data_IF_891427834283
#
_entry.id   IF_891427834283
#
_cell.length_a   1.000
_cell.length_b   1.000
_cell.length_c   1.000
_cell.angle_alpha   90.00
_cell.angle_beta   90.00
_cell.angle_gamma   90.00
#
_symmetry.space_group_name_H-M   'P 1'
#
loop_
_entity.id
_entity.type
_entity.pdbx_description
1 polymer ?
#
# COMPACT_ATOMS: atom_id res chain seq x y z
N UNK A 1 1.91 -42.61 -3.23
CA UNK A 1 1.72 -41.52 -2.66
C UNK A 1 2.21 -40.27 -3.92
N UNK A 2 1.67 -39.61 -4.64
CA UNK A 2 2.20 -38.58 -5.31
C UNK A 2 2.12 -37.45 -4.73
N UNK A 3 3.54 -36.72 -4.57
CA UNK A 3 3.87 -35.62 -3.73
C UNK A 3 3.96 -34.70 -4.53
N UNK A 4 2.77 -33.45 -4.53
CA UNK A 4 2.80 -32.43 -5.18
C UNK A 4 3.08 -31.20 -4.32
N UNK A 5 4.12 -30.73 -4.41
CA UNK A 5 4.76 -29.69 -3.50
C UNK A 5 4.43 -28.73 -4.73
N UNK A 6 3.81 -27.00 -4.25
CA UNK A 6 3.11 -26.26 -4.75
C UNK A 6 4.87 -25.45 -4.06
N UNK A 7 5.49 -24.85 -5.75
CA UNK A 7 6.01 -23.72 -6.04
C UNK A 7 6.35 -22.36 -6.95
N UNK A 8 5.58 -21.42 -5.85
CA UNK A 8 5.09 -20.47 -6.55
C UNK A 8 6.04 -19.36 -6.19
N UNK A 9 7.44 -19.35 -5.57
CA UNK A 9 8.60 -18.96 -4.90
C UNK A 9 8.46 -17.96 -3.72
N UNK A 10 6.92 -17.89 -3.63
CA UNK A 10 6.14 -17.09 -2.46
C UNK A 10 6.62 -17.68 -1.23
N UNK A 11 6.97 -16.98 0.06
CA UNK A 11 6.98 -17.24 1.00
C UNK A 11 6.12 -18.39 1.69
N UNK A 12 4.92 -17.87 1.33
CA UNK A 12 3.55 -18.87 2.05
C UNK A 12 4.27 -20.44 0.62
N UNK A 13 4.36 -21.41 1.48
CA UNK A 13 3.81 -22.72 0.68
C UNK A 13 3.39 -23.68 1.19
N UNK A 14 2.43 -24.27 0.70
CA UNK A 14 1.52 -25.41 1.11
C UNK A 14 1.12 -26.48 0.24
N UNK A 15 1.08 -27.59 1.24
CA UNK A 15 0.91 -28.87 0.89
C UNK A 15 0.03 -29.93 1.46
N UNK A 16 -0.70 -30.77 0.35
CA UNK A 16 -1.87 -31.34 0.94
C UNK A 16 -1.27 -33.09 0.84
N UNK A 17 -1.31 -33.58 1.55
CA UNK A 17 -1.65 -35.08 1.91
C UNK A 17 -2.98 -35.91 1.84
N UNK A 18 -3.08 -36.25 0.98
CA UNK A 18 -4.13 -37.07 0.89
C UNK A 18 -4.44 -37.97 1.14
N UNK A 19 -5.42 -38.93 1.62
CA UNK A 19 -5.22 -40.11 1.73
C UNK A 19 -5.64 -40.63 0.63
N UNK A 20 -4.65 -42.00 0.11
CA UNK A 20 -5.77 -42.59 -0.90
C UNK A 20 -6.43 -43.07 -0.46
N UNK A 21 -7.86 -42.38 -1.68
CA UNK A 21 -9.14 -42.86 -1.78
C UNK A 21 -8.83 -44.70 -1.50
N UNK A 22 -9.39 -45.53 -0.57
CA UNK A 22 -9.81 -46.64 -1.25
C UNK A 22 -11.18 -46.75 -1.39
N UNK A 23 -11.59 -47.11 -2.44
CA UNK A 23 -12.66 -46.88 -3.28
C UNK A 23 -13.79 -46.90 -2.78
N UNK A 24 -14.38 -45.92 -2.38
CA UNK A 24 -15.63 -45.82 -0.91
C UNK A 24 -16.97 -46.38 -2.29
N UNK A 25 -16.59 -47.87 -2.10
CA UNK A 25 -17.23 -48.26 -3.25
C UNK A 25 -19.07 -49.20 -2.36
N UNK A 26 -19.12 -48.76 -1.46
CA UNK A 26 -20.26 -48.94 0.07
C UNK A 26 -20.62 -48.04 0.84
N UNK A 27 -20.41 -47.09 0.52
CA UNK A 27 -21.23 -46.03 0.91
C UNK A 27 -22.75 -46.27 1.20
N UNK A 28 -23.81 -45.98 1.99
CA UNK A 28 -24.95 -46.41 2.08
C UNK A 28 -25.28 -44.94 1.54
N UNK A 29 -26.46 -45.18 0.93
CA UNK A 29 -27.25 -43.89 0.01
C UNK A 29 -27.74 -42.87 0.93
N UNK A 30 -27.93 -43.30 2.71
CA UNK A 30 -28.45 -42.21 3.27
C UNK A 30 -27.06 -41.11 3.92
N UNK A 31 -25.78 -41.74 3.43
CA UNK A 31 -24.29 -41.10 3.41
C UNK A 31 -23.98 -39.95 2.60
N UNK A 32 -25.18 -39.45 1.39
CA UNK A 32 -24.52 -38.83 0.03
C UNK A 32 -24.55 -37.31 1.03
N UNK A 33 -24.60 -36.87 2.15
CA UNK A 33 -24.53 -35.19 2.71
C UNK A 33 -23.09 -35.19 2.97
N UNK A 34 -21.81 -36.36 2.91
CA UNK A 34 -20.84 -36.27 3.61
C UNK A 34 -19.69 -37.05 2.35
N UNK A 35 -19.91 -36.96 1.03
CA UNK A 35 -19.10 -37.22 -0.14
C UNK A 35 -18.22 -36.00 0.11
N UNK A 36 -18.44 -34.65 -0.25
CA UNK A 36 -17.61 -33.37 -0.20
C UNK A 36 -16.82 -33.66 0.67
N UNK A 37 -16.93 -34.00 1.80
CA UNK A 37 -16.14 -34.15 3.26
C UNK A 37 -15.12 -34.85 3.23
N UNK A 38 -15.52 -35.85 2.95
CA UNK A 38 -14.69 -37.03 2.94
C UNK A 38 -13.69 -37.01 1.85
N UNK A 39 -14.11 -36.43 0.73
CA UNK A 39 -13.21 -36.22 -0.61
C UNK A 39 -12.14 -35.14 -0.37
N UNK A 40 -11.94 -34.37 0.89
CA UNK A 40 -11.24 -33.18 1.22
C UNK A 40 -11.22 -33.52 2.69
N UNK A 41 -11.22 -34.68 3.18
CA UNK A 41 -10.19 -34.58 4.42
C UNK A 41 -8.84 -35.21 3.80
N UNK A 42 -8.05 -34.62 4.44
CA UNK A 42 -6.27 -35.00 4.07
C UNK A 42 -5.84 -34.11 5.03
N UNK A 43 -4.31 -34.06 5.38
CA UNK A 43 -3.49 -33.10 6.30
C UNK A 43 -3.03 -32.09 5.09
N UNK A 44 -3.07 -30.59 5.45
CA UNK A 44 -2.03 -29.91 5.27
C UNK A 44 -0.84 -29.51 6.34
N UNK A 45 0.01 -29.20 5.18
CA UNK A 45 0.92 -28.80 5.97
C UNK A 45 1.28 -27.52 5.19
N UNK A 46 1.48 -26.05 6.11
CA UNK A 46 1.70 -24.93 5.30
C UNK A 46 3.00 -24.37 6.25
N UNK A 47 3.83 -23.65 5.22
CA UNK A 47 5.03 -23.00 6.31
C UNK A 47 4.95 -21.70 5.69
N UNK A 48 5.30 -20.97 6.25
CA UNK A 48 6.21 -19.23 6.23
C UNK A 48 7.79 -19.47 6.08
N UNK A 49 8.25 -19.18 4.86
CA UNK A 49 9.92 -18.65 5.29
C UNK A 49 9.80 -17.70 6.03
N UNK A 50 11.15 -17.68 6.42
CA UNK A 50 12.31 -18.85 6.85
C UNK A 50 11.66 -20.40 7.66
N UNK A 51 10.98 -19.98 8.40
CA UNK A 51 11.00 -21.33 9.44
C UNK A 51 9.46 -21.92 10.02
N UNK A 52 8.52 -20.89 9.99
CA UNK A 52 7.09 -20.82 10.34
C UNK A 52 6.21 -21.57 10.39
N UNK A 53 5.76 -22.95 10.55
CA UNK A 53 5.08 -23.64 10.53
C UNK A 53 3.90 -23.29 11.02
N UNK A 54 2.79 -23.12 10.07
CA UNK A 54 1.35 -22.09 10.12
C UNK A 54 0.61 -23.46 10.79
N UNK A 55 0.40 -24.46 9.70
CA UNK A 55 -0.70 -25.48 10.31
C UNK A 55 0.13 -26.70 10.30
N UNK A 56 0.53 -27.14 11.44
CA UNK A 56 1.23 -28.83 11.51
C UNK A 56 0.59 -30.03 11.73
N UNK A 57 0.35 -30.70 10.69
CA UNK A 57 -0.03 -32.34 11.05
C UNK A 57 -1.38 -32.87 11.35
N UNK A 58 -2.59 -31.94 11.25
CA UNK A 58 -3.82 -32.77 11.91
C UNK A 58 -4.55 -33.00 10.61
N UNK A 59 -5.21 -33.97 10.71
CA UNK A 59 -6.21 -34.44 9.21
C UNK A 59 -7.98 -33.54 9.58
N UNK A 60 -8.12 -32.97 8.43
CA UNK A 60 -9.72 -31.88 8.86
C UNK A 60 -10.04 -32.01 6.90
N UNK A 61 -11.19 -31.48 6.90
CA UNK A 61 -12.24 -31.13 6.19
C UNK A 61 -11.51 -29.72 5.33
N UNK A 62 -10.90 -30.06 4.03
CA UNK A 62 -10.80 -28.62 3.41
C UNK A 62 -11.96 -27.92 2.93
N UNK A 63 -12.55 -28.52 3.08
CA UNK A 63 -13.97 -27.66 1.76
C UNK A 63 -14.33 -26.08 2.66
N UNK A 64 -14.46 -26.27 4.51
CA UNK A 64 -14.77 -24.79 4.75
C UNK A 64 -13.85 -23.87 4.34
N UNK A 65 -12.28 -23.92 4.15
CA UNK A 65 -11.43 -23.03 3.51
C UNK A 65 -11.60 -22.88 1.97
N UNK A 66 -12.08 -23.93 1.60
CA UNK A 66 -12.44 -23.38 0.03
C UNK A 66 -13.76 -22.30 -0.29
N UNK A 67 -14.51 -22.17 0.85
CA UNK A 67 -15.58 -21.37 1.10
C UNK A 67 -15.55 -20.15 1.40
N UNK A 68 -14.90 -20.33 2.77
CA UNK A 68 -13.94 -18.97 3.20
C UNK A 68 -13.10 -18.28 1.97
N UNK A 69 -12.20 -18.92 1.31
CA UNK A 69 -11.49 -18.73 0.14
C UNK A 69 -11.98 -17.47 -0.77
N UNK A 70 -13.41 -18.58 -1.18
CA UNK A 70 -14.19 -18.06 -2.38
C UNK A 70 -14.70 -16.47 -1.87
N UNK A 71 -15.27 -16.80 -0.61
CA UNK A 71 -15.89 -15.25 -0.02
C UNK A 71 -15.04 -14.65 0.29
N UNK A 72 -14.06 -14.59 0.76
CA UNK A 72 -12.90 -13.54 1.01
C UNK A 72 -11.92 -13.53 0.63
N UNK A 73 -11.84 -13.82 -1.25
CA UNK A 73 -11.24 -13.38 -2.25
C UNK A 73 -11.19 -11.95 -2.86
N UNK A 74 -12.11 -11.29 -2.46
CA UNK A 74 -12.19 -9.98 -3.43
C UNK A 74 -11.67 -9.13 -2.11
N UNK A 75 -12.22 -9.05 -1.30
CA UNK A 75 -11.68 -8.30 0.30
C UNK A 75 -10.09 -8.96 -0.06
N UNK A 76 -9.06 -10.09 -0.04
CA UNK A 76 -8.49 -9.84 -0.04
C UNK A 76 -7.13 -9.72 -1.12
N UNK A 77 -7.70 -9.21 -2.30
CA UNK A 77 -7.39 -8.84 -3.41
C UNK A 77 -7.33 -7.01 -3.79
N UNK A 78 -8.61 -6.62 -3.28
CA UNK A 78 -9.13 -5.50 -2.97
C UNK A 78 -8.94 -4.27 -1.74
N UNK A 79 -8.86 -5.07 -1.14
CA UNK A 79 -8.42 -4.58 0.46
C UNK A 79 -7.03 -4.25 0.10
N UNK A 80 -6.55 -2.62 1.59
CA UNK A 80 -5.16 -2.44 0.99
C UNK A 80 -4.62 -1.75 2.57
N UNK A 81 -3.99 -2.53 2.82
CA UNK A 81 -3.41 -2.03 4.40
C UNK A 81 -4.16 -2.91 5.61
N UNK A 82 -3.48 -2.73 6.73
CA UNK A 82 -4.14 -2.77 8.03
C UNK A 82 -5.54 -1.76 8.31
N UNK A 83 -6.68 -1.76 9.02
CA UNK A 83 -7.33 -0.70 9.72
C UNK A 83 -6.78 0.29 10.47
N UNK A 84 -4.97 0.00 10.94
CA UNK A 84 -4.49 0.74 11.73
C UNK A 84 -2.96 1.23 11.26
N UNK A 85 -2.52 2.22 11.60
CA UNK A 85 -1.29 2.50 11.19
C UNK A 85 -0.07 2.27 12.34
N UNK A 86 -0.25 0.78 12.50
CA UNK A 86 0.78 -0.21 13.19
C UNK A 86 1.21 -1.33 12.43
N UNK A 87 2.67 -1.18 12.73
CA UNK A 87 3.79 -2.38 12.21
C UNK A 87 3.69 -2.78 13.38
N UNK A 88 3.26 -4.42 12.88
CA UNK A 88 2.95 -5.88 13.48
C UNK A 88 4.37 -6.66 13.41
N UNK A 89 5.53 -7.20 13.75
CA UNK A 89 6.56 -8.01 14.01
C UNK A 89 5.87 -9.42 14.27
N UNK A 90 4.71 -9.76 14.67
CA UNK A 90 4.20 -10.82 14.68
C UNK A 90 2.78 -11.31 14.80
N UNK A 91 1.69 -11.75 14.77
CA UNK A 91 0.46 -11.71 14.98
C UNK A 91 0.10 -11.72 16.27
N UNK A 92 0.70 -11.97 17.50
CA UNK A 92 0.93 -12.15 18.74
C UNK A 92 1.22 -10.76 19.30
N UNK A 93 1.58 -9.89 18.67
CA UNK A 93 1.53 -8.41 19.15
C UNK A 93 0.60 -7.71 18.44
N UNK A 94 0.12 -8.11 17.01
CA UNK A 94 -1.40 -8.09 16.60
C UNK A 94 -2.27 -8.39 17.38
N UNK A 95 -2.57 -9.18 17.96
CA UNK A 95 -3.69 -9.75 19.66
C UNK A 95 -3.56 -8.96 20.37
N UNK A 96 -2.25 -8.89 21.07
CA UNK A 96 -2.07 -7.77 22.28
C UNK A 96 -2.37 -6.05 21.86
N UNK A 97 -1.96 -5.84 20.81
CA UNK A 97 -2.98 -4.41 20.67
C UNK A 97 -4.42 -4.60 20.49
N UNK A 98 -5.31 -5.67 19.68
CA UNK A 98 -6.21 -5.69 19.91
C UNK A 98 -7.05 -5.49 21.16
N UNK A 99 -6.30 -6.41 22.09
CA UNK A 99 -6.59 -6.25 23.60
C UNK A 99 -6.83 -4.88 24.26
N UNK A 100 -5.69 -4.10 23.96
CA UNK A 100 -5.77 -2.85 24.30
C UNK A 100 -6.05 -1.32 23.65
N UNK A 101 -6.52 -1.64 22.48
CA UNK A 101 -7.13 -0.57 21.69
C UNK A 101 -8.74 -0.78 21.95
N UNK A 102 -8.74 1.07 21.49
CA UNK A 102 -9.96 1.57 21.48
C UNK A 102 -10.72 0.83 21.05
N UNK A 103 -12.44 0.49 21.37
CA UNK A 103 -13.28 -0.03 20.77
C UNK A 103 -13.80 0.00 19.66
N UNK A 104 -13.40 1.39 18.40
CA UNK A 104 -13.85 1.62 17.21
C UNK A 104 -12.92 1.05 16.13
N UNK A 105 -11.45 0.90 16.77
CA UNK A 105 -10.56 0.00 16.45
C UNK A 105 -10.51 -1.33 16.72
N UNK A 106 -10.79 -1.88 17.61
CA UNK A 106 -11.12 -3.59 18.09
C UNK A 106 -11.85 -4.18 17.21
N UNK A 107 -13.50 -3.15 16.89
CA UNK A 107 -14.35 -3.71 15.79
C UNK A 107 -13.71 -3.57 14.43
N UNK A 108 -12.76 -2.93 13.62
CA UNK A 108 -12.50 -2.35 12.76
C UNK A 108 -10.90 -3.50 12.58
N UNK A 109 -10.30 -4.11 13.01
CA UNK A 109 -8.89 -4.99 13.21
C UNK A 109 -10.15 -6.84 13.15
N UNK A 110 -11.21 -6.71 14.04
CA UNK A 110 -11.65 -8.02 14.13
C UNK A 110 -12.27 -8.21 12.61
N UNK A 111 -13.28 -7.43 11.78
CA UNK A 111 -13.95 -7.36 10.55
C UNK A 111 -12.75 -7.58 9.71
N UNK A 112 -11.85 -7.12 9.83
CA UNK A 112 -10.47 -7.74 8.92
C UNK A 112 -10.03 -8.47 9.16
N UNK A 113 -9.64 -8.84 10.61
CA UNK A 113 -9.46 -10.15 10.66
C UNK A 113 -10.16 -11.70 10.13
N UNK A 114 -11.48 -11.21 10.41
CA UNK A 114 -12.54 -12.65 9.35
C UNK A 114 -12.31 -12.77 8.24
N UNK A 115 -11.95 -11.92 7.49
CA UNK A 115 -11.35 -12.17 5.91
C UNK A 115 -9.61 -12.04 5.44
N UNK A 116 -9.14 -11.61 6.50
CA UNK A 116 -7.32 -11.77 6.28
C UNK A 116 -6.79 -13.00 6.84
N UNK A 117 -7.92 -13.48 8.15
CA UNK A 117 -6.91 -14.79 8.97
C UNK A 117 -7.34 -15.68 8.22
N UNK A 118 -6.21 -16.87 7.46
CA UNK A 118 -6.68 -18.15 7.39
C UNK A 118 -7.27 -18.85 8.19
N UNK A 119 -6.95 -18.41 9.64
CA UNK A 119 -7.19 -19.83 10.83
C UNK A 119 -8.82 -19.55 10.48
N UNK A 120 -9.61 -17.95 10.43
CA UNK A 120 -11.16 -18.27 9.99
C UNK A 120 -11.53 -19.15 9.50
N UNK A 121 -10.99 -19.23 8.59
CA UNK A 121 -11.46 -20.48 7.27
C UNK A 121 -11.50 -21.92 7.71
N UNK A 122 -11.27 -22.46 9.71
CA UNK A 122 -11.00 -23.68 9.38
C UNK A 122 -11.87 -23.88 10.67
N UNK A 123 -13.00 -23.15 10.93
CA UNK A 123 -14.36 -23.34 11.39
C UNK A 123 -14.00 -24.60 12.57
N UNK A 124 -13.78 -24.34 13.68
CA UNK A 124 -13.47 -25.13 14.50
C UNK A 124 -12.30 -26.12 14.86
N UNK A 125 -11.53 -26.04 13.52
CA UNK A 125 -9.83 -26.42 13.87
C UNK A 125 -9.11 -25.74 14.74
N UNK A 126 -8.03 -26.35 15.68
CA UNK A 126 -6.97 -25.39 16.25
C UNK A 126 -6.01 -24.91 15.41
N UNK A 127 -5.81 -23.58 14.86
CA UNK A 127 -4.42 -23.36 14.49
C UNK A 127 -4.46 -22.16 14.96
N UNK A 128 -2.89 -21.96 14.67
CA UNK A 128 -2.95 -20.43 14.57
C UNK A 128 -2.60 -19.44 13.98
N UNK A 129 -2.94 -17.95 14.25
CA UNK A 129 -3.22 -16.77 13.39
C UNK A 129 -2.29 -17.13 11.99
N UNK A 130 -3.11 -16.96 11.09
CA UNK A 130 -1.90 -16.21 9.78
C UNK A 130 -2.87 -15.35 8.74
N UNK A 131 -2.30 -14.18 9.42
CA UNK A 131 -2.89 -12.85 8.51
C UNK A 131 -2.36 -12.90 7.48
N UNK A 132 -3.34 -12.86 6.08
CA UNK A 132 -2.39 -12.38 4.89
C UNK A 132 -3.17 -11.13 4.35
N UNK A 133 -2.60 -9.52 3.70
CA UNK A 133 -3.16 -8.59 3.50
C UNK A 133 -2.19 -8.28 2.23
N UNK A 134 -2.79 -7.26 1.50
CA UNK A 134 -1.83 -6.24 0.40
C UNK A 134 -1.73 -5.01 1.29
N UNK A 135 -0.61 -4.58 0.32
CA UNK A 135 -0.62 -3.31 0.91
C UNK A 135 0.71 -2.31 -0.81
N UNK A 136 -0.13 -1.87 -1.68
CA UNK A 136 0.16 -1.89 -3.25
C UNK A 136 0.70 -2.70 -3.77
N UNK A 137 1.48 -3.12 -4.04
CA UNK A 137 1.80 -4.30 -4.87
C UNK A 137 3.06 -5.40 -3.43
N UNK A 138 2.88 -4.84 -2.31
CA UNK A 138 3.34 -5.87 -1.74
C UNK A 138 2.35 -6.70 -0.69
N UNK A 139 3.01 -7.85 -0.42
CA UNK A 139 2.12 -8.62 0.15
C UNK A 139 2.88 -8.68 1.25
N UNK A 140 1.78 -9.04 2.74
CA UNK A 140 2.35 -9.25 3.85
C UNK A 140 1.95 -10.70 4.52
N UNK A 141 2.47 -11.21 5.21
CA UNK A 141 1.98 -12.59 5.61
C UNK A 141 2.75 -12.75 7.56
N UNK A 142 1.63 -12.58 8.07
CA UNK A 142 2.02 -12.18 9.98
C UNK A 142 1.42 -13.66 10.10
N UNK A 143 2.43 -14.31 10.94
CA UNK A 143 2.59 -15.62 11.76
C UNK A 143 2.76 -14.97 12.89
N UNK A 144 2.40 -16.38 14.17
CA UNK A 144 2.80 -16.08 15.47
C UNK A 144 4.68 -15.57 16.20
N UNK A 145 5.11 -16.18 14.72
CA UNK A 145 7.06 -15.68 15.12
C UNK A 145 7.27 -14.91 14.24
N UNK A 146 6.33 -14.29 12.65
CA UNK A 146 7.18 -13.69 11.97
C UNK A 146 6.35 -12.85 11.23
N UNK A 147 6.80 -11.67 10.61
CA UNK A 147 6.13 -11.03 9.88
C UNK A 147 6.94 -10.83 8.52
N UNK A 148 6.24 -11.20 6.90
CA UNK A 148 7.17 -11.58 5.83
C UNK A 148 6.68 -10.71 5.20
N UNK A 149 7.29 -10.13 3.94
CA UNK A 149 6.87 -8.69 3.04
C UNK A 149 7.46 -9.59 1.93
N UNK A 150 6.54 -9.59 0.88
CA UNK A 150 7.17 -10.44 -0.75
C UNK A 150 6.14 -9.19 -2.12
N UNK A 151 6.65 -9.79 -2.82
CA UNK A 151 5.72 -9.21 -4.08
C UNK A 151 4.69 -9.77 -4.07
N UNK A 152 3.54 -8.98 -4.36
CA UNK A 152 1.90 -9.70 -3.70
C UNK A 152 1.44 -10.40 -4.68
N UNK A 153 2.01 -10.61 -5.69
CA UNK A 153 1.94 -11.39 -6.67
C UNK A 153 2.11 -12.99 -6.47
N UNK A 154 3.33 -13.12 -5.58
CA UNK A 154 3.62 -14.35 -5.11
C UNK A 154 2.40 -15.12 -4.03
N UNK A 155 2.35 -14.35 -2.78
CA UNK A 155 1.31 -14.87 -2.13
C UNK A 155 -0.10 -15.34 -2.27
N UNK A 156 -0.52 -13.61 -3.67
CA UNK A 156 -2.00 -14.60 -4.34
C UNK A 156 -1.76 -15.88 -4.97
N UNK A 157 -0.81 -15.76 -6.05
CA UNK A 157 -0.60 -17.10 -6.70
C UNK A 157 -0.37 -18.21 -5.59
N UNK A 158 -0.26 -18.16 -4.09
CA UNK A 158 0.00 -19.46 -3.30
C UNK A 158 -1.87 -19.61 -2.34
N UNK A 159 -2.27 -18.04 -1.89
CA UNK A 159 -3.42 -18.73 -2.31
C UNK A 159 -4.31 -19.08 -2.94
N UNK A 160 -4.07 -18.71 -4.40
CA UNK A 160 -4.87 -19.24 -5.47
C UNK A 160 -4.39 -20.84 -5.62
N UNK A 161 -3.56 -21.12 -5.55
CA UNK A 161 -2.61 -22.79 -5.71
C UNK A 161 -3.80 -23.60 -4.41
N UNK A 162 -3.75 -23.00 -3.31
CA UNK A 162 -4.49 -23.67 -2.13
C UNK A 162 -6.22 -23.88 -2.46
N UNK A 163 -6.82 -23.07 -2.84
CA UNK A 163 -8.26 -23.18 -3.54
C UNK A 163 -8.26 -23.87 -4.93
N UNK A 164 -7.43 -23.99 -5.40
CA UNK A 164 -7.68 -24.58 -6.63
C UNK A 164 -7.32 -26.21 -6.39
N UNK A 165 -6.08 -26.41 -5.46
CA UNK A 165 -6.07 -28.10 -5.41
C UNK A 165 -7.38 -28.64 -4.57
N UNK A 166 -7.93 -28.68 -3.75
CA UNK A 166 -9.02 -28.23 -2.79
C UNK A 166 -10.53 -28.62 -4.18
N UNK A 167 -11.00 -27.22 -4.74
CA UNK A 167 -11.23 -27.79 -5.91
C UNK A 167 -10.87 -28.64 -6.86
N UNK A 168 -10.05 -29.23 -7.44
CA UNK A 168 -9.37 -30.12 -8.13
C UNK A 168 -9.86 -31.34 -7.67
N UNK A 169 -10.16 -31.52 -6.21
CA UNK A 169 -9.97 -32.54 -5.29
C UNK A 169 -11.48 -32.80 -5.59
N UNK A 170 -12.31 -31.78 -5.25
CA UNK A 170 -13.66 -31.83 -5.15
C UNK A 170 -14.25 -32.40 -6.40
N UNK A 171 -13.81 -31.70 -7.81
CA UNK A 171 -14.18 -32.30 -9.13
C UNK A 171 -13.77 -33.54 -9.86
N UNK A 172 -13.04 -34.05 -8.94
CA UNK A 172 -12.35 -35.22 -9.32
C UNK A 172 -13.91 -36.72 -8.38
N UNK A 173 -14.83 -36.20 -8.29
CA UNK A 173 -16.03 -37.00 -7.32
C UNK A 173 -17.19 -37.02 -8.44
N UNK A 174 -17.46 -38.24 -8.75
CA UNK A 174 -18.96 -38.12 -9.35
C UNK A 174 -19.92 -37.69 -8.55
N UNK A 175 -19.81 -37.63 -7.43
CA UNK A 175 -21.07 -38.10 -6.34
C UNK A 175 -21.23 -36.73 -5.42
N UNK A 176 -20.31 -35.76 -5.45
CA UNK A 176 -20.73 -34.51 -5.11
C UNK A 176 -21.90 -33.85 -4.50
N UNK A 177 -21.35 -33.89 -3.35
CA UNK A 177 -22.85 -32.99 -2.70
C UNK A 177 -23.25 -31.58 -2.84
N UNK A 178 -24.30 -31.01 -2.16
CA UNK A 178 -24.77 -30.19 -2.77
C UNK A 178 -23.96 -28.56 -1.97
N UNK A 179 -23.45 -29.04 -1.18
CA UNK A 179 -22.10 -28.04 0.05
C UNK A 179 -21.10 -28.24 -1.34
N UNK A 180 -20.70 -29.15 -1.40
CA UNK A 180 -19.47 -29.36 -2.45
C UNK A 180 -19.52 -28.54 -3.76
N UNK A 181 -20.63 -28.75 -4.06
CA UNK A 181 -21.00 -28.20 -5.46
C UNK A 181 -20.95 -26.64 -5.66
N UNK A 182 -21.58 -25.94 -4.25
CA UNK A 182 -21.87 -24.40 -4.06
C UNK A 182 -20.39 -23.94 -3.55
N UNK A 183 -19.97 -24.99 -2.94
CA UNK A 183 -18.33 -24.29 -2.72
C UNK A 183 -17.06 -24.34 -4.16
N UNK A 184 -17.77 -25.29 -5.03
CA UNK A 184 -16.47 -25.01 -6.21
C UNK A 184 -17.25 -24.02 -7.11
N UNK A 185 -18.20 -24.21 -7.04
CA UNK A 185 -19.48 -22.79 -7.77
C UNK A 185 -18.58 -21.71 -7.58
N UNK A 186 -18.91 -21.34 -6.06
CA UNK A 186 -18.35 -19.70 -5.66
C UNK A 186 -16.86 -19.78 -5.82
N UNK A 187 -15.97 -20.66 -5.58
CA UNK A 187 -14.69 -20.69 -6.21
C UNK A 187 -14.42 -20.26 -7.45
N UNK A 188 -14.83 -21.00 -8.43
CA UNK A 188 -14.83 -21.01 -9.66
C UNK A 188 -15.38 -19.74 -10.41
N UNK A 189 -16.34 -18.99 -9.37
CA UNK A 189 -16.98 -17.52 -9.87
C UNK A 189 -16.13 -15.98 -9.02
N UNK A 190 -15.00 -16.72 -7.97
CA UNK A 190 -14.15 -16.09 -7.39
C UNK A 190 -14.13 -14.47 -7.79
N UNK A 191 -13.66 -14.67 -8.74
CA UNK A 191 -13.22 -13.41 -9.52
C UNK A 191 -14.21 -12.33 -10.45
N UNK A 192 -15.42 -12.79 -10.52
CA UNK A 192 -16.80 -11.85 -10.88
C UNK A 192 -16.73 -11.06 -9.56
N UNK A 193 -16.70 -9.45 -9.81
CA UNK A 193 -16.98 -8.61 -9.09
C UNK A 193 -18.13 -7.98 -9.38
N UNK A 194 -19.17 -8.04 -8.45
CA UNK A 194 -20.20 -6.50 -8.77
C UNK A 194 -19.99 -5.30 -8.36
N UNK A 195 -20.56 -4.20 -8.79
CA UNK A 195 -20.44 -3.06 -8.84
C UNK A 195 -20.58 -2.83 -7.19
N UNK A 196 -21.37 -3.18 -6.63
CA UNK A 196 -21.81 -3.01 -5.55
C UNK A 196 -20.36 -3.06 -4.42
N UNK A 197 -19.61 -4.41 -4.46
CA UNK A 197 -18.62 -4.88 -3.89
C UNK A 197 -17.54 -4.24 -3.92
N UNK A 198 -17.27 -3.91 -5.34
CA UNK A 198 -16.48 -2.98 -5.58
C UNK A 198 -16.30 -1.51 -4.78
N UNK A 199 -17.21 -0.80 -4.43
CA UNK A 199 -17.74 0.51 -3.84
C UNK A 199 -17.43 0.05 -2.51
N UNK A 200 -17.72 -1.18 -1.87
CA UNK A 200 -18.11 -1.25 -0.26
C UNK A 200 -16.40 -1.87 -0.18
N UNK A 201 -15.82 -2.48 -0.78
CA UNK A 201 -14.12 -2.58 -0.82
C UNK A 201 -13.38 -1.31 -1.10
N UNK A 202 -13.74 -0.43 -1.74
CA UNK A 202 -13.24 1.09 -1.50
C UNK A 202 -13.68 1.95 -0.62
N UNK A 203 -14.29 1.48 0.37
CA UNK A 203 -14.53 2.03 1.80
C UNK A 203 -16.15 3.09 1.18
N UNK A 204 -16.36 3.39 -0.02
CA UNK A 204 -17.83 4.34 -0.05
C UNK A 204 -18.64 4.16 -0.01
N UNK A 205 -19.92 5.05 0.31
CA UNK A 205 -20.91 5.01 0.93
C UNK A 205 -21.50 6.16 0.77
N UNK A 206 -23.19 5.93 0.21
CA UNK A 206 -23.84 7.07 -0.20
C UNK A 206 -23.81 7.32 -1.62
N UNK A 207 -23.88 8.49 -2.25
CA UNK A 207 -23.51 9.27 -3.33
C UNK A 207 -22.34 8.79 -4.07
N UNK A 208 -21.09 9.07 -3.62
CA UNK A 208 -19.80 8.51 -3.91
C UNK A 208 -19.87 7.24 -4.59
N UNK A 209 -20.30 5.85 -4.03
CA UNK A 209 -20.44 4.93 -4.32
C UNK A 209 -21.18 4.57 -5.70
N UNK A 210 -22.39 5.40 -5.77
CA UNK A 210 -23.60 5.16 -7.16
C UNK A 210 -22.36 5.93 -8.20
N UNK A 211 -21.31 6.82 -7.75
CA UNK A 211 -20.75 7.56 -9.00
C UNK A 211 -19.40 6.69 -9.34
N UNK A 212 -18.28 6.26 -8.35
CA UNK A 212 -17.62 5.74 -8.27
C UNK A 212 -18.44 3.84 -9.29
N UNK A 213 -19.49 3.48 -8.66
CA UNK A 213 -20.24 2.35 -9.65
C UNK A 213 -19.88 2.73 -11.04
N UNK A 214 -20.71 3.72 -11.36
CA UNK A 214 -21.32 4.37 -12.94
C UNK A 214 -19.71 4.36 -13.73
N UNK A 215 -18.75 4.11 -13.27
CA UNK A 215 -17.53 4.63 -14.08
C UNK A 215 -16.91 3.72 -14.76
N UNK A 216 -17.26 3.80 -16.14
CA UNK A 216 -16.27 2.75 -17.34
C UNK A 216 -15.05 2.00 -16.84
N UNK A 217 -14.24 2.89 -16.96
CA UNK A 217 -12.95 2.58 -16.39
C UNK A 217 -13.03 1.45 -15.31
N UNK A 218 -14.04 1.29 -14.18
CA UNK A 218 -13.97 0.46 -13.17
C UNK A 218 -14.76 -1.04 -14.04
N UNK A 219 -15.94 -0.33 -14.46
CA UNK A 219 -16.64 -1.47 -14.97
C UNK A 219 -15.57 -2.98 -15.69
N UNK A 220 -15.08 -2.34 -16.33
CA UNK A 220 -14.03 -3.08 -17.53
C UNK A 220 -12.68 -3.95 -16.91
N UNK A 221 -12.53 -3.31 -15.17
CA UNK A 221 -11.19 -3.79 -14.69
C UNK A 221 -11.76 -5.08 -13.74
N UNK A 222 -11.05 -6.21 -14.29
CA UNK A 222 -10.97 -7.41 -13.30
C UNK A 222 -10.68 -7.18 -12.03
N UNK A 223 -10.93 -8.05 -11.47
CA UNK A 223 -10.10 -8.04 -9.72
C UNK A 223 -9.24 -7.63 -9.75
N UNK A 224 -8.35 -8.04 -10.27
CA UNK A 224 -6.68 -8.65 -10.55
C UNK A 224 -6.22 -7.36 -10.43
N UNK A 225 -6.79 -6.22 -11.77
CA UNK A 225 -6.32 -5.22 -12.30
C UNK A 225 -6.36 -4.15 -11.33
N UNK A 226 -7.32 -4.28 -10.00
CA UNK A 226 -7.85 -2.89 -9.27
C UNK A 226 -6.72 -2.55 -8.33
N UNK A 227 -5.72 -3.23 -7.90
CA UNK A 227 -4.08 -2.78 -7.40
C UNK A 227 -3.59 -1.97 -8.44
N UNK A 228 -3.62 -1.98 -9.74
CA UNK A 228 -3.30 -0.92 -10.61
C UNK A 228 -3.63 -0.09 -11.53
N UNK A 229 -4.86 0.32 -10.97
CA UNK A 229 -6.31 1.17 -11.71
C UNK A 229 -6.14 2.66 -10.25
N UNK A 230 -5.67 3.46 -11.49
CA UNK A 230 -5.53 4.67 -10.55
C UNK A 230 -6.68 5.81 -9.88
N UNK A 231 -8.01 5.26 -10.88
CA UNK A 231 -9.37 5.44 -10.41
C UNK A 231 -9.68 5.07 -8.71
N UNK A 232 -9.24 3.54 -8.93
CA UNK A 232 -10.08 2.64 -7.83
C UNK A 232 -8.98 3.11 -6.58
N UNK A 233 -7.60 3.46 -6.82
CA UNK A 233 -7.08 4.02 -6.09
C UNK A 233 -7.23 5.03 -4.99
N UNK A 234 -7.82 6.10 -5.71
CA UNK A 234 -7.87 7.35 -5.79
C UNK A 234 -8.88 7.39 -4.87
N UNK A 235 -10.07 6.64 -5.41
CA UNK A 235 -11.35 6.78 -4.87
C UNK A 235 -11.32 5.85 -3.47
N UNK A 236 -10.80 5.10 -2.90
CA UNK A 236 -9.93 4.54 -1.87
C UNK A 236 -9.38 5.64 -0.79
N UNK A 237 -8.56 6.07 -1.41
CA UNK A 237 -8.08 7.02 -0.43
C UNK A 237 -8.78 8.56 -0.20
N UNK A 238 -9.82 8.60 -1.32
CA UNK A 238 -10.86 10.21 -0.71
C UNK A 238 -12.27 9.79 0.18
N UNK A 239 -12.14 8.26 0.50
CA UNK A 239 -13.47 7.39 0.82
C UNK A 239 -13.98 8.50 1.89
N UNK A 240 -12.95 9.09 3.13
CA UNK A 240 -13.91 9.77 4.19
C UNK A 240 -14.32 11.02 3.74
N UNK A 241 -13.80 11.75 2.27
CA UNK A 241 -14.00 12.81 1.95
C UNK A 241 -15.67 13.44 1.33
N UNK A 242 -16.14 14.67 1.02
CA UNK A 242 -17.55 14.57 0.50
C UNK A 242 -17.66 14.15 -0.64
N UNK A 243 -18.56 13.86 -1.40
CA UNK A 243 -19.17 13.29 -1.80
C UNK A 243 -18.75 14.45 -3.65
N UNK A 244 -18.60 15.36 -3.44
CA UNK A 244 -18.29 16.47 -4.48
C UNK A 244 -16.81 16.57 -4.65
N UNK A 245 -16.03 16.37 -3.24
CA UNK A 245 -14.82 16.37 -3.76
C UNK A 245 -13.97 15.16 -3.94
N UNK A 246 -14.38 13.99 -3.72
CA UNK A 246 -14.32 12.84 -4.45
C UNK A 246 -14.57 12.55 -5.73
N UNK A 247 -15.95 13.00 -6.23
CA UNK A 247 -15.89 13.21 -7.23
C UNK A 247 -14.80 14.03 -8.51
N UNK A 248 -14.26 15.33 -7.70
CA UNK A 248 -13.33 16.49 -8.40
C UNK A 248 -12.15 15.62 -8.63
N UNK A 249 -11.80 14.85 -7.42
CA UNK A 249 -10.67 14.04 -7.57
C UNK A 249 -10.81 12.86 -8.90
N UNK A 250 -11.86 12.04 -8.61
CA UNK A 250 -11.53 11.41 -10.02
C UNK A 250 -12.12 12.17 -11.49
N UNK A 251 -12.96 12.68 -11.15
CA UNK A 251 -12.97 13.69 -13.16
C UNK A 251 -11.34 14.37 -13.09
N UNK A 252 -10.68 14.34 -12.33
CA UNK A 252 -9.25 15.55 -12.47
C UNK A 252 -8.13 14.22 -13.22
N UNK A 253 -8.49 13.03 -12.27
CA UNK A 253 -7.49 11.89 -12.82
C UNK A 253 -8.18 11.32 -14.07
N UNK A 254 -9.26 11.50 -14.42
CA UNK A 254 -10.09 10.91 -15.75
C UNK A 254 -8.91 11.34 -16.88
N UNK A 255 -8.98 12.87 -16.36
CA UNK A 255 -8.33 14.18 -17.51
C UNK A 255 -6.97 13.82 -17.85
N UNK A 256 -6.18 13.32 -16.83
CA UNK A 256 -5.31 12.81 -17.80
C UNK A 256 -4.53 12.01 -18.48
N UNK A 257 -3.78 12.38 -19.53
CA UNK A 257 -3.54 11.69 -20.31
C UNK A 257 -2.96 10.42 -20.01
N UNK A 258 -2.64 9.27 -20.98
CA UNK A 258 -2.06 8.20 -20.78
C UNK A 258 -0.97 8.64 -21.56
N UNK A 259 0.30 8.52 -20.93
CA UNK A 259 1.81 8.21 -21.63
C UNK A 259 3.00 7.60 -21.43
N UNK A 260 3.87 7.70 -22.11
CA UNK A 260 5.08 6.90 -22.00
C UNK A 260 5.45 6.95 -20.64
N UNK A 261 5.30 5.54 -19.60
CA UNK A 261 5.85 5.47 -18.64
C UNK A 261 7.64 4.94 -18.48
N UNK A 262 7.86 4.64 -19.87
CA UNK A 262 9.56 4.33 -19.76
C UNK A 262 10.50 5.71 -19.80
N UNK A 263 10.21 6.71 -19.59
CA UNK A 263 11.38 8.03 -19.03
C UNK A 263 11.46 7.73 -17.43
N UNK A 264 10.93 7.49 -17.15
CA UNK A 264 10.24 7.65 -15.43
C UNK A 264 10.71 5.68 -15.06
N UNK A 265 10.75 4.94 -15.53
CA UNK A 265 10.78 3.69 -15.49
C UNK A 265 12.20 3.90 -15.37
N UNK A 266 12.92 4.70 -16.65
CA UNK A 266 14.56 4.24 -16.56
C UNK A 266 14.94 4.91 -15.40
N UNK A 267 14.67 6.06 -14.86
CA UNK A 267 15.29 7.07 -13.73
C UNK A 267 14.60 6.23 -12.22
N UNK A 268 13.56 5.25 -12.05
CA UNK A 268 13.49 4.42 -10.76
C UNK A 268 14.09 3.11 -11.04
N UNK A 269 14.17 2.79 -11.85
CA UNK A 269 15.38 1.05 -11.90
C UNK A 269 16.94 1.73 -11.66
N UNK A 270 17.48 2.73 -11.64
CA UNK A 270 18.58 2.89 -11.74
C UNK A 270 18.49 3.71 -9.95
N UNK A 271 17.64 4.46 -9.42
CA UNK A 271 17.85 5.02 -8.56
C UNK A 271 17.44 4.02 -7.61
N UNK A 272 16.78 2.60 -7.79
CA UNK A 272 16.66 1.71 -6.83
C UNK A 272 17.63 0.70 -6.88
N UNK A 273 18.21 0.23 -8.19
CA UNK A 273 18.89 -0.64 -8.57
C UNK A 273 20.48 -0.60 -7.90
N UNK A 274 20.70 0.92 -7.34
CA UNK A 274 22.21 1.25 -6.95
C UNK A 274 21.91 0.90 -5.60
N UNK A 275 21.82 0.06 -4.38
CA UNK A 275 21.69 -0.29 -3.42
C UNK A 275 21.44 0.64 -2.29
N UNK A 276 20.65 1.38 -2.58
CA UNK A 276 20.60 2.73 -2.04
C UNK A 276 19.87 2.55 -0.64
N UNK A 277 19.46 1.79 -0.27
CA UNK A 277 18.25 1.59 0.78
C UNK A 277 19.46 0.44 1.45
N UNK A 278 19.51 1.00 2.63
CA UNK A 278 19.88 0.46 4.30
C UNK A 278 18.70 -0.48 4.16
N UNK A 279 19.04 -2.02 4.75
CA UNK A 279 18.05 -2.86 5.34
C UNK A 279 17.10 -2.17 6.97
N UNK A 280 17.73 -1.48 7.25
CA UNK A 280 17.55 -0.89 8.61
C UNK A 280 17.48 1.01 8.61
N UNK A 281 17.27 1.57 7.41
CA UNK A 281 17.08 2.82 7.50
C UNK A 281 15.25 3.03 7.95
N UNK A 282 15.26 4.02 8.91
CA UNK A 282 13.46 4.58 9.41
C UNK A 282 13.49 5.74 7.74
N UNK A 283 11.99 5.67 7.96
CA UNK A 283 11.16 6.07 6.31
C UNK A 283 12.08 7.51 5.74
N UNK A 284 12.14 8.32 7.04
CA UNK A 284 12.70 9.79 6.71
C UNK A 284 14.52 9.61 6.09
N UNK A 285 14.76 8.48 6.77
CA UNK A 285 16.31 8.39 5.99
C UNK A 285 16.70 8.19 4.86
N UNK A 286 15.62 6.81 4.60
CA UNK A 286 15.20 6.08 2.96
C UNK A 286 15.07 7.90 2.12
N UNK A 287 13.95 8.20 2.92
CA UNK A 287 13.95 9.70 1.43
C UNK A 287 15.07 10.76 1.36
N UNK A 288 15.73 11.34 2.56
CA UNK A 288 16.99 11.63 2.24
C UNK A 288 17.74 10.92 1.20
N UNK A 289 18.11 9.82 1.55
CA UNK A 289 18.98 9.14 0.53
C UNK A 289 18.71 8.81 -0.49
N UNK A 290 17.48 8.67 -1.06
CA UNK A 290 17.28 8.36 -2.53
C UNK A 290 17.04 10.37 -3.09
N UNK A 291 16.76 11.04 -2.12
CA UNK A 291 16.99 12.51 -2.95
C UNK A 291 18.38 12.56 -3.46
N UNK A 292 19.02 12.28 -2.05
CA UNK A 292 20.89 12.57 -2.35
C UNK A 292 21.10 11.87 -3.78
N UNK A 293 20.63 10.49 -4.02
CA UNK A 293 21.28 9.56 -4.95
C UNK A 293 20.28 10.20 -6.46
N UNK A 294 19.06 10.11 -6.32
CA UNK A 294 18.88 10.97 -7.25
C UNK A 294 18.89 12.49 -7.72
N UNK A 295 19.51 13.22 -7.13
CA UNK A 295 19.94 14.46 -7.58
C UNK A 295 21.64 14.26 -8.00
N UNK A 296 22.33 13.02 -7.43
CA UNK A 296 23.92 12.53 -8.30
C UNK A 296 23.03 11.87 -9.93
N UNK A 297 21.84 11.40 -9.49
CA UNK A 297 21.66 10.61 -10.80
C UNK A 297 21.33 11.48 -11.78
N UNK A 298 20.50 12.75 -11.99
CA UNK A 298 20.78 13.88 -12.53
C UNK A 298 21.71 14.66 -12.96
N UNK A 299 23.07 14.53 -12.30
CA UNK A 299 24.47 14.93 -12.02
C UNK A 299 24.43 16.24 -11.08
N UNK A 300 23.37 17.19 -10.94
CA UNK A 300 23.56 18.27 -10.30
C UNK A 300 24.37 18.61 -9.11
N UNK A 301 25.41 19.43 -8.81
CA UNK A 301 26.12 20.03 -7.76
C UNK A 301 25.40 19.52 -6.70
N UNK A 302 26.12 19.97 -5.51
CA UNK A 302 25.15 19.69 -4.10
C UNK A 302 24.56 21.20 -3.60
N UNK A 303 24.99 22.35 -4.05
CA UNK A 303 24.71 23.71 -4.11
C UNK A 303 23.36 23.91 -5.12
N UNK A 304 23.16 23.48 -6.30
CA UNK A 304 22.57 23.50 -7.49
C UNK A 304 21.16 24.14 -7.15
N UNK A 305 20.07 24.31 -7.00
CA UNK A 305 18.88 24.48 -6.79
C UNK A 305 18.19 23.36 -7.96
N UNK A 306 17.15 22.78 -7.68
CA UNK A 306 16.08 21.70 -8.54
C UNK A 306 14.71 22.38 -8.62
N UNK A 307 14.63 22.18 -9.99
CA UNK A 307 13.26 22.91 -10.55
C UNK A 307 12.00 21.40 -10.66
N UNK A 308 11.42 21.10 -9.59
CA UNK A 308 10.26 20.02 -9.98
C UNK A 308 9.42 20.11 -10.94
N UNK A 309 9.26 21.18 -11.34
CA UNK A 309 8.26 21.73 -12.55
C UNK A 309 8.94 21.51 -13.82
N UNK A 310 10.62 21.90 -13.96
CA UNK A 310 10.84 21.72 -15.19
C UNK A 310 11.36 20.36 -15.41
N UNK A 311 11.65 19.33 -14.28
CA UNK A 311 12.05 18.08 -14.48
C UNK A 311 10.76 16.80 -14.54
N UNK A 312 9.27 17.24 -14.01
CA UNK A 312 8.03 16.81 -14.63
C UNK A 312 7.65 16.88 -15.62
N UNK A 313 8.31 17.98 -16.74
CA UNK A 313 8.06 18.44 -17.91
C UNK A 313 8.83 18.25 -18.97
N UNK A 314 10.04 17.90 -18.41
CA UNK A 314 11.24 17.19 -19.57
C UNK A 314 10.68 15.80 -19.12
N UNK A 315 10.62 14.74 -18.39
CA UNK A 315 9.87 13.73 -18.40
C UNK A 315 8.55 13.52 -19.34
N UNK A 316 7.80 14.21 -19.27
CA UNK A 316 6.30 13.91 -20.16
C UNK A 316 5.28 14.05 -19.17
N UNK A 317 5.55 14.32 -17.95
CA UNK A 317 4.68 13.72 -16.97
C UNK A 317 3.65 14.83 -17.10
N UNK A 318 2.46 14.84 -16.90
CA UNK A 318 1.09 15.64 -17.42
C UNK A 318 0.71 16.65 -15.87
N UNK A 319 1.10 18.00 -15.99
CA UNK A 319 0.72 18.51 -14.66
C UNK A 319 -0.22 19.19 -15.28
N UNK A 320 -1.53 19.20 -13.91
CA UNK A 320 -2.90 20.51 -13.88
C UNK A 320 -2.69 21.05 -12.56
N UNK A 321 -3.80 22.32 -12.78
CA UNK A 321 -4.34 23.33 -11.58
C UNK A 321 -5.60 22.20 -11.67
N UNK A 322 -6.11 22.32 -9.93
CA UNK A 322 -7.86 21.86 -9.85
C UNK A 322 -7.79 22.98 -8.52
N UNK A 323 -9.00 22.73 -8.61
CA UNK A 323 -10.25 23.34 -7.27
C UNK A 323 -10.79 21.85 -6.99
N UNK A 324 -10.02 21.50 -5.24
CA UNK A 324 -10.76 20.29 -5.10
C UNK A 324 -12.10 20.33 -3.79
N UNK A 325 -12.11 21.73 -3.89
CA UNK A 325 -12.90 22.44 -2.76
C UNK A 325 -12.93 21.92 -1.49
N UNK A 326 -11.25 21.34 -1.01
CA UNK A 326 -10.81 21.26 0.09
C UNK A 326 -9.31 21.34 0.51
N UNK A 327 -8.96 21.92 1.32
CA UNK A 327 -7.59 22.67 1.91
C UNK A 327 -6.66 21.08 2.83
N UNK A 328 -7.22 20.19 2.91
CA UNK A 328 -7.01 18.64 3.43
C UNK A 328 -5.97 18.10 2.07
N UNK A 329 -6.11 18.45 0.63
CA UNK A 329 -5.19 18.30 -0.45
C UNK A 329 -4.68 18.91 -0.73
N UNK A 330 -3.17 18.54 -1.20
CA UNK A 330 -2.47 19.81 -2.00
C UNK A 330 -1.78 19.87 -2.79
N UNK A 331 -1.89 18.36 -3.51
CA UNK A 331 -1.42 17.61 -4.70
C UNK A 331 -2.27 16.37 -5.02
N UNK A 332 -2.52 15.35 -5.91
CA UNK A 332 -2.66 14.43 -6.21
C UNK A 332 -1.83 14.09 -7.18
N UNK A 333 -0.72 12.68 -7.15
CA UNK A 333 -0.15 11.90 -8.16
C UNK A 333 -1.03 11.28 -8.84
N UNK A 334 -0.94 10.47 -9.58
CA UNK A 334 -1.14 9.11 -10.25
C UNK A 334 -0.71 8.53 -11.09
N UNK A 335 -0.32 7.00 -11.28
CA UNK A 335 0.26 6.37 -12.12
C UNK A 335 -0.43 5.29 -12.65
N UNK A 336 -1.12 4.81 -13.51
CA UNK A 336 -1.96 3.70 -13.60
C UNK A 336 -2.04 3.51 -15.30
N UNK A 337 -2.44 2.42 -15.41
CA UNK A 337 -2.47 1.66 -16.58
C UNK A 337 -3.83 2.11 -17.93
N UNK A 338 -4.50 2.86 -16.92
CA UNK A 338 -5.63 3.55 -17.91
C UNK A 338 -5.37 5.19 -18.20
N UNK A 339 -4.69 5.99 -16.75
CA UNK A 339 -4.44 7.50 -16.91
C UNK A 339 -3.40 7.75 -16.70
N UNK A 340 -2.20 8.60 -16.52
CA UNK A 340 -1.00 9.35 -15.76
C UNK A 340 0.14 8.63 -16.61
N UNK A 341 1.32 8.56 -16.14
CA UNK A 341 1.86 9.41 -15.38
C UNK A 341 1.31 10.96 -14.90
N UNK A 342 0.46 11.54 -13.99
CA UNK A 342 0.29 12.93 -13.65
C UNK A 342 0.56 13.20 -12.49
N UNK A 343 0.36 15.12 -12.18
CA UNK A 343 0.51 15.78 -11.18
C UNK A 343 -0.20 16.66 -11.10
N UNK A 344 -1.25 16.65 -9.84
CA UNK A 344 -2.63 17.97 -10.00
C UNK A 344 -2.33 18.71 -8.82
N UNK A 345 -2.24 19.91 -9.01
CA UNK A 345 -1.80 20.61 -8.15
C UNK A 345 -3.27 21.27 -7.40
N UNK A 346 -3.18 21.22 -6.28
CA UNK A 346 -5.13 21.59 -5.77
C UNK A 346 -4.78 23.13 -5.07
N UNK A 347 -5.51 24.26 -6.11
CA UNK A 347 -5.31 25.28 -6.08
C UNK A 347 -5.06 26.43 -4.86
N UNK A 348 -6.73 24.80 -4.14
CA UNK A 348 -7.30 25.56 -2.65
C UNK A 348 -6.46 25.07 -1.06
N UNK A 349 -5.21 24.09 -1.80
CA UNK A 349 -4.86 23.39 -1.11
C UNK A 349 -3.74 24.32 -0.01
N UNK A 350 -3.98 23.71 1.94
CA UNK A 350 -3.06 25.01 2.63
C UNK A 350 -2.01 25.15 2.23
N UNK A 351 -0.75 23.64 1.72
CA UNK A 351 0.45 24.20 1.05
C UNK A 351 0.87 25.06 -0.17
N UNK A 352 -0.19 24.57 -1.25
CA UNK A 352 -0.25 25.10 -2.75
C UNK A 352 -0.52 26.19 -3.05
N UNK A 353 -1.05 27.84 -1.82
CA UNK A 353 -1.26 28.63 -1.88
C UNK A 353 0.22 29.68 -2.90
N UNK A 354 1.09 29.17 -2.91
CA UNK A 354 2.19 30.09 -3.32
C UNK A 354 3.23 28.89 -3.67
N UNK A 355 4.54 29.71 -4.75
CA UNK A 355 5.58 29.10 -5.32
C UNK A 355 6.32 27.57 -4.72
N UNK A 356 6.27 28.22 -3.64
CA UNK A 356 7.39 27.14 -2.95
C UNK A 356 6.83 26.40 -2.19
N UNK A 357 5.50 26.54 -1.78
CA UNK A 357 4.85 25.09 -1.30
C UNK A 357 4.21 24.58 -3.02
N UNK A 358 3.89 25.01 -3.45
CA UNK A 358 3.80 24.33 -5.44
C UNK A 358 4.85 23.26 -5.24
N UNK A 359 6.32 24.17 -5.30
CA UNK A 359 7.06 22.91 -5.43
C UNK A 359 7.73 22.32 -4.36
N UNK A 360 6.86 22.16 -3.22
CA UNK A 360 7.27 21.52 -2.21
C UNK A 360 6.04 20.19 -2.59
N UNK A 361 5.18 20.36 -2.83
CA UNK A 361 4.41 19.33 -3.22
C UNK A 361 4.72 18.67 -4.50
N UNK A 362 4.92 19.49 -5.39
CA UNK A 362 5.63 18.83 -6.77
C UNK A 362 6.86 18.04 -6.10
N UNK A 363 7.86 18.12 -5.45
CA UNK A 363 8.65 17.37 -5.14
C UNK A 363 8.65 16.30 -4.40
N UNK A 364 7.25 16.12 -3.57
CA UNK A 364 6.70 15.26 -2.86
C UNK A 364 5.93 14.19 -3.75
N UNK A 365 5.08 14.55 -4.58
CA UNK A 365 4.64 13.66 -5.56
C UNK A 365 5.66 13.10 -6.75
N UNK A 366 6.98 13.93 -6.37
CA UNK A 366 8.16 13.41 -7.26
C UNK A 366 8.26 11.66 -6.66
N UNK A 367 8.67 11.59 -5.40
CA UNK A 367 9.24 10.87 -4.74
C UNK A 367 8.15 9.67 -5.17
N UNK A 368 7.04 9.82 -4.72
CA UNK A 368 5.68 8.64 -5.17
C UNK A 368 6.06 8.56 -6.39
N UNK A 369 6.27 8.85 -7.80
CA UNK A 369 6.30 8.66 -8.70
C UNK A 369 7.54 7.77 -8.90
N UNK A 370 8.79 8.07 -8.50
CA UNK A 370 10.00 6.84 -8.87
C UNK A 370 9.95 5.84 -7.47
N UNK A 371 10.07 6.17 -6.39
CA UNK A 371 10.26 5.23 -5.44
C UNK A 371 8.92 4.51 -4.80
N UNK A 372 7.63 5.01 -4.47
CA UNK A 372 6.30 4.50 -3.83
C UNK A 372 5.84 3.62 -4.97
N UNK A 373 5.76 3.76 -6.18
CA UNK A 373 5.09 2.61 -7.05
C UNK A 373 4.81 0.84 -6.95
N UNK A 374 5.80 0.43 -6.20
CA UNK A 374 5.18 -0.70 -5.62
C UNK A 374 5.02 -0.82 -4.36
N UNK A 375 5.03 -0.16 -3.30
CA UNK A 375 4.54 -0.15 -2.07
C UNK A 375 3.38 1.29 -1.92
N UNK A 376 3.01 1.66 -2.60
CA UNK A 376 1.44 2.59 -2.22
C UNK A 376 0.50 2.33 -4.02
N UNK A 377 -0.72 2.82 -3.31
CA UNK A 377 -1.62 2.72 -4.19
C UNK A 377 -1.18 3.79 -5.37
N UNK A 378 -1.57 3.17 -6.95
CA UNK A 378 -1.34 3.80 -7.92
C UNK A 378 -2.43 5.56 -8.21
N UNK A 379 -2.22 5.92 -6.81
CA UNK A 379 -2.32 7.41 -6.71
C UNK A 379 -1.72 7.79 -5.68
N UNK A 380 -0.94 8.79 -5.25
CA UNK A 380 -1.04 9.19 -4.19
C UNK A 380 -1.18 10.59 -3.60
N UNK A 381 -0.92 11.64 -2.37
CA UNK A 381 -1.40 12.23 -2.27
C UNK A 381 -3.22 12.68 -1.78
N UNK A 382 -4.04 11.87 -1.17
CA UNK A 382 -5.51 12.16 -0.70
C UNK A 382 -5.62 11.79 1.01
N UNK A 383 -5.71 12.82 1.38
CA UNK A 383 -5.87 13.15 3.16
C UNK A 383 -7.52 12.32 3.58
N UNK A 384 -7.89 11.49 4.40
CA UNK A 384 -9.08 11.06 4.69
C UNK A 384 -9.46 9.36 4.71
N UNK A 385 -8.36 8.84 3.81
CA UNK A 385 -8.03 7.04 3.90
C UNK A 385 -7.21 6.69 4.52
N UNK A 386 -6.64 4.97 4.56
CA UNK A 386 -5.36 4.51 5.31
C UNK A 386 -4.53 4.12 4.42
N UNK A 387 -3.38 5.68 4.10
CA UNK A 387 -2.02 5.77 3.59
C UNK A 387 -1.03 4.92 4.76
N UNK A 388 -0.37 4.77 4.33
CA UNK A 388 1.02 4.14 5.03
C UNK A 388 2.12 5.35 5.75
N UNK A 389 1.88 5.59 6.74
CA UNK A 389 2.78 6.46 7.24
C UNK A 389 4.20 6.94 7.05
N UNK A 390 4.62 5.44 6.91
CA UNK A 390 5.99 5.40 6.12
C UNK A 390 6.23 5.69 5.06
N UNK A 391 5.36 5.46 3.80
CA UNK A 391 5.49 6.30 3.10
C UNK A 391 5.68 7.59 2.67
N UNK A 392 4.38 8.29 3.14
CA UNK A 392 4.58 10.13 3.74
C UNK A 392 5.69 10.39 4.35
N UNK A 393 6.19 9.91 5.31
CA UNK A 393 7.16 10.51 5.89
C UNK A 393 8.65 10.40 4.89
N UNK A 394 8.89 9.02 3.97
CA UNK A 394 9.92 9.45 3.46
C UNK A 394 9.43 9.96 2.06
N UNK A 395 8.23 10.65 1.73
CA UNK A 395 8.09 11.74 0.10
C UNK A 395 8.43 12.50 0.81
N UNK A 396 7.82 13.08 2.29
CA UNK A 396 8.23 14.13 2.58
C UNK A 396 9.82 14.68 2.85
N UNK A 397 10.37 13.69 3.60
CA UNK A 397 11.70 13.87 3.93
C UNK A 397 12.52 13.87 2.07
N UNK A 398 12.45 13.19 0.99
CA UNK A 398 12.73 13.23 0.04
C UNK A 398 12.24 14.52 -0.48
N UNK A 399 11.39 14.93 -0.81
CA UNK A 399 10.82 16.12 -1.26
C UNK A 399 11.84 17.52 -0.57
N UNK A 400 12.30 17.54 0.97
CA UNK A 400 13.14 18.41 1.58
C UNK A 400 14.05 18.38 1.18
N UNK A 401 15.03 17.33 0.96
CA UNK A 401 16.38 16.98 0.57
C UNK A 401 16.24 17.60 -0.54
N UNK A 402 15.33 17.28 -1.56
CA UNK A 402 15.47 17.02 -3.14
C UNK A 402 15.47 18.69 -3.42
N UNK A 403 15.21 19.57 -2.95
CA UNK A 403 14.72 21.16 -3.06
C UNK A 403 16.45 21.42 -2.19
N UNK A 404 16.48 21.75 -0.70
CA UNK A 404 17.63 22.14 0.05
C UNK A 404 18.26 21.00 0.59
N UNK A 405 19.32 20.45 0.13
CA UNK A 405 19.76 19.50 0.91
C UNK A 405 20.52 19.92 2.32
N UNK A 406 20.37 19.15 3.22
CA UNK A 406 20.56 19.36 4.77
C UNK A 406 21.55 19.83 5.21
N UNK A 407 22.62 19.00 4.56
CA UNK A 407 24.19 20.24 4.91
C UNK A 407 24.62 21.38 4.15
N UNK A 408 23.83 21.56 2.55
CA UNK A 408 23.88 22.65 2.59
C UNK A 408 22.68 23.92 3.53
N UNK A 409 21.50 23.47 3.73
CA UNK A 409 20.82 24.13 5.23
C UNK A 409 22.27 24.19 6.27
N UNK A 410 22.16 23.35 6.62
CA UNK A 410 23.28 23.76 8.22
C UNK A 410 24.63 24.50 7.71
N UNK A 411 25.23 24.03 6.58
CA UNK A 411 26.75 25.10 6.39
C UNK A 411 26.39 26.70 6.28
N UNK A 412 24.96 27.03 5.84
CA UNK A 412 24.61 28.36 5.70
C UNK A 412 24.53 28.98 7.02
N UNK A 413 24.29 28.43 8.24
CA UNK A 413 24.04 29.03 9.23
C UNK A 413 25.08 28.77 10.66
N UNK A 414 25.91 28.07 9.93
CA UNK A 414 27.20 27.96 10.97
C UNK A 414 27.95 29.25 11.65
N UNK A 415 27.75 30.17 10.98
CA UNK A 415 28.50 31.61 11.33
C UNK A 415 27.43 32.56 11.61
N UNK A 416 26.16 32.11 11.81
CA UNK A 416 24.91 33.04 12.38
C UNK A 416 24.95 33.31 13.14
N UNK A 417 24.74 34.21 13.85
CA UNK A 417 24.77 34.64 15.21
C UNK A 417 23.84 35.27 16.16
N UNK A 418 23.34 35.92 14.95
CA UNK A 418 21.01 36.47 16.06
C UNK A 418 20.48 36.38 14.96
N UNK A 419 19.22 36.72 15.37
CA UNK A 419 17.45 36.25 14.60
C UNK A 419 17.49 36.96 13.26
N UNK A 420 18.20 38.30 13.52
CA UNK A 420 18.04 39.70 12.00
C UNK A 420 18.73 38.43 11.03
N UNK A 421 20.27 38.31 10.80
CA UNK A 421 20.82 37.61 10.23
C UNK A 421 20.19 36.21 9.72
N UNK A 422 19.95 35.59 10.87
CA UNK A 422 18.73 33.89 10.34
C UNK A 422 17.71 34.22 9.29
N UNK A 423 17.28 35.12 9.72
CA UNK A 423 15.86 35.51 9.18
C UNK A 423 16.15 36.37 8.15
N UNK A 424 17.39 37.36 7.56
CA UNK A 424 17.85 37.29 6.43
C UNK A 424 18.38 36.18 5.23
N UNK A 425 19.09 35.11 6.11
CA UNK A 425 19.58 33.54 5.56
C UNK A 425 18.30 32.96 5.31
N UNK A 426 17.40 32.51 5.64
CA UNK A 426 16.51 32.04 5.53
C UNK A 426 15.58 32.68 4.44
N UNK A 427 15.34 33.91 4.09
CA UNK A 427 14.61 34.60 3.51
C UNK A 427 15.68 34.03 1.63
N UNK A 428 16.85 34.00 2.29
CA UNK A 428 17.70 34.30 0.84
C UNK A 428 17.55 32.76 0.45
N UNK A 429 17.83 32.00 1.03
CA UNK A 429 17.86 30.28 0.90
C UNK A 429 16.79 29.96 0.51
N UNK A 430 15.39 30.29 1.00
CA UNK A 430 14.46 30.37 0.71
C UNK A 430 13.36 30.31 -1.01
N UNK A 431 14.70 31.75 -0.85
CA UNK A 431 14.14 32.11 -2.67
C UNK A 431 15.12 31.41 -3.72
N UNK A 432 16.53 31.34 -3.28
CA UNK A 432 17.17 30.21 -4.08
C UNK A 432 16.63 28.92 -4.45
N UNK A 433 16.69 28.35 -3.44
CA UNK A 433 15.87 26.65 -3.38
C UNK A 433 14.68 26.72 -4.20
N UNK A 434 13.36 27.69 -4.11
CA UNK A 434 12.17 27.40 -3.82
C UNK A 434 11.67 26.46 -3.10
N UNK A 435 12.50 26.71 -2.07
CA UNK A 435 11.58 26.02 -0.78
C UNK A 435 11.14 26.81 0.24
N UNK A 436 9.56 26.28 1.30
CA UNK A 436 9.51 26.91 2.30
C UNK A 436 9.65 27.31 3.51
N UNK A 437 9.95 28.18 4.15
CA UNK A 437 10.80 28.97 5.05
C UNK A 437 10.70 27.71 6.34
N UNK A 438 9.59 26.79 6.79
CA UNK A 438 9.33 25.23 7.32
C UNK A 438 10.09 24.72 7.01
N UNK A 439 10.32 24.13 5.67
CA UNK A 439 11.79 23.76 5.06
C UNK A 439 12.98 23.63 5.22
N UNK A 440 12.97 25.11 4.80
CA UNK A 440 14.81 25.65 5.51
C UNK A 440 15.17 25.42 6.93
N UNK A 441 13.71 25.77 7.88
CA UNK A 441 14.51 25.42 9.72
C UNK A 441 14.29 24.11 9.76
N UNK A 442 13.60 23.01 9.00
CA UNK A 442 14.26 21.75 9.43
C UNK A 442 14.92 21.29 8.72
N UNK A 443 15.23 21.79 7.70
CA UNK A 443 16.83 21.05 6.79
C UNK A 443 17.87 21.73 7.68
N UNK A 444 17.87 22.55 8.19
CA UNK A 444 19.06 23.15 9.19
C UNK A 444 18.97 22.63 10.51
N UNK A 445 17.56 22.08 11.19
CA UNK A 445 18.03 21.02 12.39
C UNK A 445 18.34 19.78 12.09
N UNK A 446 18.10 19.14 10.82
CA UNK A 446 18.27 17.42 10.82
C UNK A 446 19.68 17.42 10.02
N UNK A 447 20.63 18.72 9.85
CA UNK A 447 22.09 19.08 9.43
C UNK A 447 22.84 18.66 10.43
N UNK A 448 22.26 18.52 11.59
CA UNK A 448 23.13 18.13 12.53
C UNK A 448 24.35 18.81 12.99
N UNK A 449 24.23 20.15 12.01
CA UNK A 449 25.23 21.10 12.25
C UNK A 449 25.27 21.95 13.86
N UNK A 450 26.15 22.88 13.67
CA UNK A 450 25.74 23.99 15.61
C UNK A 450 25.26 24.90 14.87
N UNK A 451 24.35 25.59 15.82
CA UNK A 451 23.87 26.83 15.31
C UNK A 451 23.31 27.18 16.20
N UNK A 452 23.61 28.45 16.45
CA UNK A 452 23.26 29.49 17.59
C UNK A 452 21.99 29.76 18.57
N UNK A 453 21.81 29.27 19.71
CA UNK A 453 21.00 29.33 20.76
C UNK A 453 19.63 30.28 20.03
N UNK A 454 19.78 31.44 19.43
CA UNK A 454 19.18 32.28 19.23
C UNK A 454 18.50 32.07 17.56
N UNK A 455 19.33 31.98 17.28
CA UNK A 455 18.93 31.53 15.60
C UNK A 455 18.23 29.96 15.63
N UNK A 456 18.49 29.05 16.88
CA UNK A 456 17.45 28.11 16.62
C UNK A 456 16.35 27.93 17.59
N UNK A 457 15.81 29.25 18.41
CA UNK A 457 15.05 29.98 18.96
C UNK A 457 14.18 30.30 17.70
N UNK A 458 14.70 31.17 16.83
CA UNK A 458 13.73 31.82 15.41
C UNK A 458 13.39 30.63 14.97
N UNK A 459 14.39 29.76 14.27
CA UNK A 459 13.85 28.70 13.27
C UNK A 459 12.60 27.83 13.99
N UNK A 460 12.68 27.20 15.38
CA UNK A 460 11.28 26.59 16.01
C UNK A 460 10.30 27.67 15.76
N UNK A 461 10.30 28.86 15.38
CA UNK A 461 9.18 29.74 15.33
C UNK A 461 8.22 29.71 14.03
N UNK A 462 8.99 28.89 12.63
CA UNK A 462 8.62 28.65 11.51
C UNK A 462 8.32 27.51 11.22
N UNK A 463 8.55 26.56 12.67
CA UNK A 463 7.63 24.89 11.84
C UNK A 463 6.23 24.80 12.66
N UNK A 464 5.65 24.21 11.96
CA UNK A 464 4.31 23.43 12.72
C UNK A 464 4.15 22.89 13.59
N UNK A 465 4.94 21.98 13.92
CA UNK A 465 4.99 20.82 14.79
C UNK A 465 6.34 21.49 15.86
N UNK A 466 6.02 21.46 16.74
CA UNK A 466 7.56 21.93 17.55
C UNK A 466 8.71 20.05 17.46
N UNK A 467 10.13 20.93 17.67
CA UNK A 467 11.14 19.90 17.20
C UNK A 467 11.24 19.06 18.53
N UNK A 468 10.60 17.36 18.50
CA UNK A 468 11.00 16.94 19.05
C UNK A 468 12.25 16.06 19.23
N UNK A 469 12.87 15.66 20.21
CA UNK A 469 14.27 15.50 20.55
C UNK A 469 14.73 14.17 20.69
#
# INVERSE_FOLDING_TARGET
>A
MAEQSMNTGSALRARFDWPLHQAVSSVSPTARGQVASAVTTGRLTATVAPNSAWVTDFEWNWIDLLEWLALSWKWLLGEDGLPVTYDFATSTDLDRFIGQAAEDKKEALWDFLDVHDLAAGLNGAWSSSLVVWREGLIGHILTPDAHVQEPWERTRAALEQLGDEISKRLSQTDDIDERGSRALASWTARAQLRTEELVQIAGLAGSAATRVADRTSLHDSRLEDLPRSEVYAAAKMVSGLSASVIDRVLDSLESIPLVDMNPINEVTERLLGNDVAPSVATPHEEGYQYASAFRALMGLAPEEPFDPRAWLTTMGIHQGQVDLQTSQIDAVAAWGTSHGPGVLINSVGRHSQGPRGVNASLAHEICHLLVDRNSALPAAEVFGGRINESVEKRANAFAAELLLPREIAGRAFVDVSDEDEAQDRVQAISWRYGASREVVAWQVKNSGLPVADDVRGYLRTLVSRAWEY
#
